data_IF_920632960508
#
_entry.id   IF_920632960508
#
_cell.length_a   1.000
_cell.length_b   1.000
_cell.length_c   1.000
_cell.angle_alpha   90.00
_cell.angle_beta   90.00
_cell.angle_gamma   90.00
#
_symmetry.space_group_name_H-M   'P 1'
#
loop_
_entity.id
_entity.type
_entity.pdbx_description
1 polymer ?
#
# COMPACT_ATOMS: atom_id res chain seq x y z
N UNK A 1 -17.40 -39.78 -33.73
CA UNK A 1 -16.59 -38.92 -34.55
C UNK A 1 -16.20 -38.05 -34.04
N UNK A 2 -14.76 -37.12 -33.76
CA UNK A 2 -14.57 -36.24 -32.97
C UNK A 2 -14.99 -34.71 -33.37
N UNK A 3 -16.15 -33.89 -32.53
CA UNK A 3 -16.32 -33.01 -32.97
C UNK A 3 -15.38 -31.62 -33.44
N UNK A 4 -14.99 -31.31 -35.35
CA UNK A 4 -14.71 -30.15 -35.87
C UNK A 4 -14.73 -29.58 -34.70
N UNK A 5 -13.46 -28.77 -34.14
CA UNK A 5 -13.41 -27.73 -32.72
C UNK A 5 -13.17 -26.20 -33.88
N UNK A 6 -13.05 -26.28 -35.25
CA UNK A 6 -13.22 -25.44 -35.93
C UNK A 6 -14.21 -24.76 -36.24
N UNK A 7 -15.12 -25.56 -36.03
CA UNK A 7 -17.16 -24.80 -35.85
C UNK A 7 -17.26 -24.33 -34.25
N UNK A 8 -16.62 -24.16 -33.62
CA UNK A 8 -17.17 -23.98 -32.51
C UNK A 8 -17.31 -22.02 -32.53
N UNK A 9 -18.09 -21.56 -31.76
CA UNK A 9 -18.66 -20.51 -31.93
C UNK A 9 -16.68 -19.56 -31.38
N UNK A 10 -16.14 -20.17 -30.23
CA UNK A 10 -14.87 -19.55 -30.03
C UNK A 10 -13.75 -19.75 -30.97
N UNK A 11 -13.90 -20.15 -31.81
CA UNK A 11 -12.40 -20.38 -32.21
C UNK A 11 -12.28 -18.85 -33.45
N UNK A 12 -12.44 -18.48 -34.02
CA UNK A 12 -12.76 -16.97 -34.69
C UNK A 12 -11.51 -16.19 -33.83
N UNK A 13 -11.05 -15.56 -34.63
CA UNK A 13 -10.45 -14.25 -33.90
C UNK A 13 -11.30 -13.16 -33.68
N UNK A 14 -12.22 -13.07 -34.24
CA UNK A 14 -13.35 -12.30 -34.40
C UNK A 14 -14.62 -12.83 -33.74
N UNK A 15 -15.63 -12.16 -32.99
CA UNK A 15 -16.76 -12.44 -32.46
C UNK A 15 -17.52 -11.72 -33.55
N UNK A 16 -18.68 -12.74 -34.01
CA UNK A 16 -19.69 -12.52 -34.82
C UNK A 16 -20.33 -11.32 -34.14
N UNK A 17 -21.35 -10.71 -34.55
CA UNK A 17 -22.39 -9.92 -33.58
C UNK A 17 -23.54 -10.65 -33.28
N UNK A 18 -23.92 -12.03 -33.09
CA UNK A 18 -24.74 -13.21 -32.49
C UNK A 18 -23.88 -13.46 -31.49
N UNK A 19 -22.67 -13.83 -31.28
CA UNK A 19 -21.78 -14.03 -30.31
C UNK A 19 -21.49 -13.00 -29.36
N UNK A 20 -20.70 -11.56 -29.62
CA UNK A 20 -20.79 -10.64 -28.99
C UNK A 20 -21.96 -10.12 -27.78
N UNK A 21 -23.52 -10.57 -28.79
CA UNK A 21 -24.85 -10.24 -28.40
C UNK A 21 -25.30 -11.54 -27.10
N UNK A 22 -24.54 -12.26 -26.91
CA UNK A 22 -24.63 -13.95 -26.54
C UNK A 22 -23.74 -13.44 -24.75
N UNK A 23 -22.44 -12.83 -25.08
CA UNK A 23 -21.91 -12.40 -24.18
C UNK A 23 -22.36 -11.20 -23.06
N UNK A 24 -23.08 -11.65 -22.30
CA UNK A 24 -23.69 -10.86 -21.17
C UNK A 24 -22.79 -10.13 -20.24
N UNK A 25 -21.66 -10.07 -20.15
CA UNK A 25 -20.88 -9.38 -19.19
C UNK A 25 -19.38 -8.61 -19.83
N UNK A 26 -19.65 -8.25 -21.42
CA UNK A 26 -18.74 -7.60 -21.46
C UNK A 26 -19.19 -6.58 -22.93
N UNK A 27 -18.26 -5.48 -23.18
CA UNK A 27 -18.35 -4.87 -23.55
C UNK A 27 -19.77 -3.51 -23.73
N UNK A 28 -19.89 -2.87 -24.60
CA UNK A 28 -21.06 -1.70 -24.21
C UNK A 28 -22.56 -2.75 -24.91
N UNK A 29 -23.50 -2.57 -23.90
CA UNK A 29 -24.94 -3.47 -24.65
C UNK A 29 -25.85 -2.53 -24.51
N UNK A 30 -26.52 -2.50 -25.45
CA UNK A 30 -27.70 -1.36 -25.71
C UNK A 30 -29.27 -2.23 -25.23
N UNK A 31 -29.97 -2.31 -24.39
CA UNK A 31 -31.04 -2.85 -24.02
C UNK A 31 -31.95 -1.83 -23.48
N UNK A 32 -33.55 -2.14 -24.04
CA UNK A 32 -34.72 -1.05 -23.53
C UNK A 32 -34.81 -1.89 -22.09
N UNK A 33 -34.65 -0.96 -20.95
CA UNK A 33 -34.82 -0.62 -19.56
C UNK A 33 -36.32 -0.60 -19.37
N UNK A 34 -36.76 -1.16 -18.50
CA UNK A 34 -38.31 -1.19 -18.11
C UNK A 34 -38.11 0.30 -17.20
N UNK A 35 -39.47 0.75 -16.55
CA UNK A 35 -39.31 1.30 -15.68
C UNK A 35 -38.68 0.83 -14.43
N UNK A 36 -39.17 -0.65 -13.98
CA UNK A 36 -38.72 -1.04 -12.89
C UNK A 36 -37.04 -1.12 -12.34
N UNK A 37 -36.51 -0.84 -13.98
CA UNK A 37 -34.79 -1.00 -13.96
C UNK A 37 -34.21 0.47 -12.90
N UNK A 38 -35.35 1.86 -13.12
CA UNK A 38 -35.20 3.57 -12.70
C UNK A 38 -35.42 2.88 -11.80
N UNK A 39 -34.61 3.24 -10.27
CA UNK A 39 -35.31 3.67 -8.36
C UNK A 39 -36.74 4.08 -8.49
N UNK A 40 -37.65 3.72 -8.06
CA UNK A 40 -38.36 5.14 -7.23
C UNK A 40 -38.49 6.00 -6.93
N UNK A 41 -38.67 7.35 -6.77
CA UNK A 41 -38.58 8.55 -6.22
C UNK A 41 -39.45 8.19 -4.72
N UNK A 42 -39.80 7.65 -4.42
CA UNK A 42 -41.11 6.86 -2.22
C UNK A 42 -39.32 6.03 -2.24
N UNK A 43 -38.60 5.35 -3.04
CA UNK A 43 -37.52 4.78 -2.49
C UNK A 43 -36.67 5.06 -1.54
N UNK A 44 -36.19 4.86 -0.34
CA UNK A 44 -34.90 4.59 0.61
C UNK A 44 -33.58 4.65 -0.38
N UNK A 45 -32.54 5.78 -0.27
CA UNK A 45 -31.24 5.62 -0.96
C UNK A 45 -30.61 4.82 -0.69
N UNK A 46 -30.77 3.97 0.82
CA UNK A 46 -30.07 3.01 1.30
C UNK A 46 -29.89 1.62 1.08
N UNK A 47 -31.88 1.46 1.20
CA UNK A 47 -32.15 -0.05 1.12
C UNK A 47 -32.60 -0.47 0.25
N UNK A 48 -33.19 0.83 -0.71
CA UNK A 48 -34.12 0.61 -1.82
C UNK A 48 -35.71 -0.07 -2.01
N UNK A 49 -35.80 -0.45 -0.63
CA UNK A 49 -37.41 -0.51 -0.75
C UNK A 49 -38.27 1.23 -0.41
N UNK A 50 -39.35 0.73 -0.75
CA UNK A 50 -40.05 2.01 -0.28
C UNK A 50 -39.79 2.24 1.23
N UNK A 51 -39.91 3.98 1.53
CA UNK A 51 -38.78 4.88 2.18
C UNK A 51 -40.31 3.82 3.28
N UNK A 52 -40.15 3.81 4.67
CA UNK A 52 -40.29 3.51 5.84
C UNK A 52 -40.60 5.04 7.00
N UNK A 53 -41.35 5.82 7.69
CA UNK A 53 -41.28 6.91 8.18
C UNK A 53 -39.90 7.73 7.44
N UNK A 54 -40.21 8.47 6.40
CA UNK A 54 -39.13 8.99 5.28
C UNK A 54 -39.41 10.32 5.93
N UNK A 55 -37.67 10.14 5.46
CA UNK A 55 -36.99 11.44 6.33
C UNK A 55 -36.50 11.91 5.08
N UNK A 56 -36.39 13.48 4.83
CA UNK A 56 -35.61 14.13 3.59
C UNK A 56 -34.61 15.23 4.04
N UNK A 57 -33.36 14.84 3.22
CA UNK A 57 -32.38 15.78 3.43
C UNK A 57 -32.72 17.28 2.59
N UNK A 58 -32.06 18.60 2.92
CA UNK A 58 -32.36 19.48 2.25
C UNK A 58 -31.98 19.31 0.74
N UNK A 59 -31.42 18.58 0.10
CA UNK A 59 -31.24 18.13 -0.86
C UNK A 59 -32.63 17.33 -1.82
N UNK A 60 -33.11 16.94 -1.12
CA UNK A 60 -34.35 16.41 -2.00
C UNK A 60 -34.22 14.83 -1.70
N UNK A 61 -33.42 14.18 -1.02
CA UNK A 61 -33.25 12.64 -0.74
C UNK A 61 -33.86 12.01 0.12
N UNK A 62 -34.65 11.18 -0.45
CA UNK A 62 -35.34 10.41 0.82
C UNK A 62 -34.84 8.87 1.57
N UNK A 63 -34.76 9.05 3.07
CA UNK A 63 -34.35 7.44 3.64
C UNK A 63 -35.70 7.16 4.53
N UNK A 64 -35.11 6.17 4.61
CA UNK A 64 -36.08 5.34 5.74
C UNK A 64 -34.81 5.84 7.08
N UNK A 65 -35.89 6.48 8.69
CA UNK A 65 -35.67 6.77 8.97
C UNK A 65 -34.46 6.05 10.39
N UNK A 66 -34.41 4.78 10.36
CA UNK A 66 -33.30 3.94 11.19
C UNK A 66 -32.56 3.63 10.11
N UNK A 67 -32.51 3.10 8.67
CA UNK A 67 -31.50 3.18 8.16
C UNK A 67 -30.23 4.55 7.93
N UNK A 68 -31.50 5.42 7.97
CA UNK A 68 -30.40 6.64 7.81
C UNK A 68 -29.66 7.09 9.30
N UNK A 69 -29.95 6.21 10.52
CA UNK A 69 -29.27 6.51 12.00
C UNK A 69 -28.25 5.59 11.88
N UNK A 70 -28.55 3.93 11.61
CA UNK A 70 -27.68 3.18 11.15
C UNK A 70 -26.06 3.54 10.07
N UNK A 71 -26.60 3.47 9.19
CA UNK A 71 -25.70 3.95 8.15
C UNK A 71 -24.40 5.82 9.13
N UNK A 72 -25.30 6.36 9.83
CA UNK A 72 -24.44 7.47 10.87
C UNK A 72 -23.86 6.62 11.63
N UNK A 73 -23.91 5.56 12.37
CA UNK A 73 -23.48 4.62 13.52
C UNK A 73 -22.37 4.02 12.46
N UNK A 74 -22.36 3.53 11.67
CA UNK A 74 -21.33 2.83 10.87
C UNK A 74 -20.75 3.34 10.30
N UNK A 75 -20.61 5.19 9.79
CA UNK A 75 -19.89 5.92 9.40
C UNK A 75 -18.40 6.09 10.66
N UNK A 76 -19.48 6.74 11.79
CA UNK A 76 -18.74 7.18 12.76
C UNK A 76 -17.63 5.65 13.63
N UNK A 77 -17.76 4.90 13.29
CA UNK A 77 -17.10 3.14 13.60
C UNK A 77 -15.94 3.53 12.56
N UNK A 78 -16.07 3.76 11.65
CA UNK A 78 -15.38 3.18 10.64
C UNK A 78 -14.11 4.80 10.68
N UNK A 79 -14.99 5.84 10.35
CA UNK A 79 -13.98 6.99 11.10
C UNK A 79 -12.97 6.67 12.37
N UNK A 80 -13.83 6.16 13.41
CA UNK A 80 -12.98 5.90 14.27
C UNK A 80 -11.92 5.03 14.43
N UNK A 81 -11.58 4.03 13.32
CA UNK A 81 -10.73 3.13 13.16
C UNK A 81 -9.89 3.50 12.52
N UNK A 82 -10.11 4.02 11.22
CA UNK A 82 -9.91 4.68 10.69
C UNK A 82 -8.25 5.99 10.77
N UNK A 83 -8.89 6.71 11.85
CA UNK A 83 -8.10 7.48 12.76
C UNK A 83 -7.23 7.10 13.50
N UNK A 84 -7.60 5.84 14.25
CA UNK A 84 -6.61 5.09 15.03
C UNK A 84 -5.47 4.67 14.10
N UNK A 85 -5.49 3.89 13.08
CA UNK A 85 -4.90 3.13 11.71
C UNK A 85 -3.88 4.13 11.56
N UNK A 86 -4.70 5.75 11.21
CA UNK A 86 -3.71 6.95 10.65
C UNK A 86 -2.58 7.37 12.06
N UNK A 87 -3.02 7.44 13.41
CA UNK A 87 -2.71 8.04 14.21
C UNK A 87 -1.29 6.78 14.15
N UNK A 88 -1.60 5.25 14.60
CA UNK A 88 -0.53 4.30 14.55
C UNK A 88 0.47 4.41 13.54
N UNK A 89 0.22 4.71 12.39
CA UNK A 89 1.00 4.78 10.88
C UNK A 89 1.91 6.44 11.15
N UNK A 90 1.35 7.55 12.10
CA UNK A 90 1.99 8.49 11.92
C UNK A 90 3.33 8.52 12.73
N UNK A 91 3.08 7.67 14.07
CA UNK A 91 4.01 7.32 15.17
C UNK A 91 4.61 5.98 14.62
N UNK A 92 4.21 4.82 14.14
CA UNK A 92 5.79 4.19 13.24
C UNK A 92 6.71 5.21 12.20
N UNK A 93 6.12 5.70 11.96
CA UNK A 93 6.70 6.60 10.78
C UNK A 93 7.56 7.81 11.18
N UNK A 94 6.93 8.10 12.73
CA UNK A 94 7.72 9.25 13.53
C UNK A 94 8.97 8.38 13.91
N UNK A 95 9.07 6.89 14.35
CA UNK A 95 9.68 5.91 14.90
C UNK A 95 10.71 5.44 14.32
N UNK A 96 10.52 5.19 12.83
CA UNK A 96 11.13 4.80 11.64
C UNK A 96 12.33 5.73 11.23
N UNK A 97 11.93 7.06 11.29
CA UNK A 97 12.64 8.22 10.49
C UNK A 97 13.68 8.81 11.97
N UNK A 98 13.42 8.53 12.95
CA UNK A 98 13.84 9.10 14.14
C UNK A 98 14.99 7.47 14.17
N UNK A 99 14.97 6.89 14.11
CA UNK A 99 15.97 5.70 13.99
C UNK A 99 16.80 5.72 12.65
N UNK A 100 16.16 6.12 11.79
CA UNK A 100 17.31 6.17 10.37
C UNK A 100 17.99 7.44 10.71
N UNK A 101 17.39 8.48 11.51
CA UNK A 101 18.04 9.57 11.71
C UNK A 101 19.27 9.19 12.33
N UNK A 102 19.72 8.70 13.57
CA UNK A 102 19.93 8.12 14.77
C UNK A 102 21.14 7.17 14.27
N UNK A 103 21.07 6.04 12.76
CA UNK A 103 21.68 5.20 12.01
C UNK A 103 22.79 5.52 11.06
N UNK A 104 21.91 6.84 10.49
CA UNK A 104 23.06 7.82 9.53
C UNK A 104 23.93 8.76 10.81
N UNK A 105 23.46 9.02 11.59
CA UNK A 105 24.63 9.73 12.46
C UNK A 105 25.46 9.22 13.01
N UNK A 106 25.09 7.89 13.56
CA UNK A 106 25.89 6.93 14.35
C UNK A 106 27.33 6.54 12.89
N UNK A 107 26.56 6.24 11.54
CA UNK A 107 27.13 5.94 10.33
C UNK A 107 28.22 6.81 10.14
N UNK A 108 27.79 7.82 10.22
CA UNK A 108 29.28 9.16 9.98
C UNK A 108 29.63 9.29 11.12
N UNK A 109 29.45 9.09 12.35
CA UNK A 109 30.44 9.04 13.31
C UNK A 109 31.47 7.78 12.86
N UNK A 110 30.71 6.79 12.60
CA UNK A 110 32.04 5.27 13.09
C UNK A 110 32.89 5.48 11.48
N UNK A 111 32.41 6.39 10.16
CA UNK A 111 33.48 7.29 9.03
C UNK A 111 34.62 7.62 9.38
N UNK A 112 34.25 8.79 10.31
CA UNK A 112 35.06 9.44 11.27
C UNK A 112 36.37 8.94 11.79
N UNK A 113 35.66 8.29 13.43
CA UNK A 113 36.44 7.35 13.76
C UNK A 113 37.50 6.71 12.87
N UNK A 114 36.69 5.60 11.96
CA UNK A 114 37.79 5.01 10.81
C UNK A 114 38.81 5.90 10.38
N UNK A 115 38.22 6.76 9.85
CA UNK A 115 39.45 7.76 9.25
C UNK A 115 40.76 8.18 10.04
N UNK A 116 40.04 9.10 11.23
CA UNK A 116 41.03 8.78 12.12
C UNK A 116 42.34 7.56 12.46
N UNK A 117 41.81 6.49 12.92
CA UNK A 117 42.32 5.32 13.15
C UNK A 117 43.56 4.87 11.97
N UNK A 118 42.50 5.31 10.87
CA UNK A 118 44.00 5.15 9.74
C UNK A 118 44.79 6.24 9.49
N UNK A 119 44.60 7.28 9.55
CA UNK A 119 45.84 8.26 10.29
C UNK A 119 46.90 7.92 11.39
N UNK A 120 45.94 7.69 12.43
CA UNK A 120 46.76 7.12 13.44
C UNK A 120 47.63 5.69 13.21
N UNK A 121 47.30 4.58 12.81
CA UNK A 121 48.05 3.58 11.95
C UNK A 121 49.37 4.17 11.27
N UNK A 122 48.86 4.78 10.28
CA UNK A 122 50.20 5.65 9.50
C UNK A 122 51.37 5.84 10.14
N UNK A 123 50.70 6.79 11.11
CA UNK A 123 51.84 7.36 12.21
C UNK A 123 52.56 6.36 13.01
N UNK A 124 52.23 5.55 13.36
CA UNK A 124 52.11 4.64 14.27
C UNK A 124 53.16 3.64 13.48
N UNK A 125 52.68 3.47 12.37
CA UNK A 125 53.75 2.69 11.31
C UNK A 125 55.62 3.44 11.10
N UNK A 126 55.27 4.99 10.87
CA UNK A 126 56.47 6.04 11.06
C UNK A 126 57.70 5.99 12.07
N UNK A 127 56.80 5.39 13.47
CA UNK A 127 57.47 5.81 14.48
C UNK A 127 58.98 4.74 14.47
N UNK A 128 59.83 5.45 14.81
CA UNK A 128 61.53 4.66 15.11
C UNK A 128 61.52 4.03 16.21
N UNK A 129 61.41 2.64 16.28
CA UNK A 129 61.36 1.79 17.92
C UNK A 129 62.34 2.57 18.64
N UNK A 130 62.19 2.14 19.59
CA UNK A 130 62.56 3.01 21.35
C UNK A 130 63.44 2.12 21.51
N UNK A 131 64.86 2.43 22.23
CA UNK A 131 66.18 1.60 22.45
C UNK A 131 65.93 0.43 23.01
N UNK A 132 64.89 0.20 23.85
CA UNK A 132 64.77 -1.12 24.58
C UNK A 132 63.71 -2.26 23.69
N UNK A 133 63.09 -1.73 22.74
CA UNK A 133 62.84 -2.77 21.52
C UNK A 133 63.33 -3.23 20.62
N UNK A 134 64.66 -2.61 20.00
CA UNK A 134 65.47 -3.10 19.00
C UNK A 134 66.81 -3.72 19.98
N UNK A 135 66.60 -3.65 21.79
CA UNK A 135 67.75 -4.61 22.52
C UNK A 135 67.16 -6.02 22.57
N UNK A 136 65.73 -6.35 22.56
CA UNK A 136 64.71 -7.33 22.18
C UNK A 136 65.11 -8.20 21.24
N UNK A 137 65.58 -8.08 20.05
CA UNK A 137 64.98 -8.13 18.81
C UNK A 137 65.80 -8.92 18.39
N UNK A 138 65.40 -10.63 17.81
CA UNK A 138 66.85 -11.93 18.08
C UNK A 138 67.81 -11.28 16.96
N UNK A 139 69.14 -11.56 17.10
CA UNK A 139 70.29 -10.98 15.86
C UNK A 139 70.26 -11.92 15.05
N UNK A 140 69.72 -11.71 14.33
CA UNK A 140 70.24 -12.80 13.00
C UNK A 140 71.15 -12.83 12.27
N UNK A 141 71.96 -13.71 12.24
CA UNK A 141 73.41 -14.24 11.93
C UNK A 141 72.98 -14.03 10.61
N UNK A 142 74.18 -13.04 9.64
CA UNK A 142 74.34 -13.23 8.11
C UNK A 142 75.58 -14.03 8.10
N UNK A 143 75.45 -15.00 7.33
CA UNK A 143 76.48 -15.87 6.69
C UNK A 143 76.88 -15.25 5.19
#
# INVERSE_FOLDING_TARGET
>A
MPARHSKNATSAAFYSYHERKKLKDVGTQRERLDTDALRRFEACWLCNRTALAPVCTPQGLVYCKQCLFFNFEDQKKRMAKELKEWEAQQIAKKEADAVKKMEEASAEKNKFLEEENKVASYYAKQRKPTVAELELAPKVNRE
#
